data_IF_835017879074
#
_entry.id   IF_835017879074
#
_cell.length_a   1.000
_cell.length_b   1.000
_cell.length_c   1.000
_cell.angle_alpha   90.00
_cell.angle_beta   90.00
_cell.angle_gamma   90.00
#
_symmetry.space_group_name_H-M   'P 1'
#
loop_
_entity.id
_entity.type
_entity.pdbx_description
1 polymer ?
#
# COMPACT_ATOMS: atom_id res chain seq x y z
N UNK A 1 32.94 25.89 59.37
CA UNK A 1 32.48 27.33 59.37
C UNK A 1 31.68 27.90 57.97
N UNK A 2 30.50 28.20 58.83
CA UNK A 2 29.52 28.83 57.65
C UNK A 2 28.75 28.19 56.22
N UNK A 3 27.86 27.68 56.57
CA UNK A 3 26.55 27.50 55.46
C UNK A 3 26.38 29.60 54.88
N UNK A 4 26.19 28.88 53.47
CA UNK A 4 25.57 29.88 53.15
C UNK A 4 24.44 29.21 51.62
N UNK A 5 23.40 29.56 52.32
CA UNK A 5 21.86 29.16 51.62
C UNK A 5 21.46 30.53 51.17
N UNK A 6 21.06 31.12 50.31
CA UNK A 6 20.29 32.26 49.91
C UNK A 6 19.52 32.40 48.44
N UNK A 7 18.80 32.19 48.41
CA UNK A 7 17.82 32.20 47.27
C UNK A 7 17.78 33.34 45.98
N UNK A 8 17.33 32.41 45.00
CA UNK A 8 17.14 33.62 43.70
C UNK A 8 15.75 32.69 42.95
N UNK A 9 14.55 33.37 42.93
CA UNK A 9 12.94 33.19 42.78
C UNK A 9 12.93 32.11 41.39
N UNK A 10 12.29 31.00 41.63
CA UNK A 10 11.35 30.21 40.47
C UNK A 10 10.71 31.32 39.27
N UNK A 11 11.24 32.02 38.26
CA UNK A 11 10.54 32.75 37.50
C UNK A 11 10.05 32.01 36.19
N UNK A 12 8.46 31.04 36.52
CA UNK A 12 8.50 30.50 35.51
C UNK A 12 8.00 31.33 34.32
N UNK A 13 8.67 31.82 33.19
CA UNK A 13 7.88 32.96 32.09
C UNK A 13 7.14 31.51 31.36
N UNK A 14 5.92 31.48 31.59
CA UNK A 14 5.66 30.67 30.96
C UNK A 14 5.43 31.70 29.80
N UNK A 15 6.27 31.38 28.35
CA UNK A 15 6.13 32.31 27.21
C UNK A 15 5.37 31.29 26.79
N UNK A 16 3.92 31.56 26.57
CA UNK A 16 2.47 30.93 25.91
C UNK A 16 3.05 32.01 24.58
N UNK A 17 4.03 31.52 23.90
CA UNK A 17 4.35 31.81 22.37
C UNK A 17 2.82 31.63 22.20
N UNK A 18 2.21 32.97 21.52
CA UNK A 18 0.66 32.77 20.70
C UNK A 18 1.09 32.90 19.18
N UNK A 19 1.00 31.63 18.78
CA UNK A 19 1.26 30.97 17.82
C UNK A 19 -0.02 31.67 16.87
N UNK A 20 -0.72 32.14 16.97
CA UNK A 20 -1.71 32.96 16.20
C UNK A 20 -1.97 34.01 15.31
N UNK A 21 -0.38 34.51 15.23
CA UNK A 21 0.05 35.77 15.00
C UNK A 21 1.19 35.86 14.20
N UNK A 22 1.62 34.50 13.26
CA UNK A 22 2.55 34.27 12.31
C UNK A 22 1.40 34.34 11.18
N UNK A 23 1.54 35.47 10.20
CA UNK A 23 0.61 35.54 9.50
C UNK A 23 1.57 34.67 8.28
N UNK A 24 1.30 33.34 8.42
CA UNK A 24 2.31 32.41 7.14
C UNK A 24 1.23 32.60 6.31
N UNK A 25 1.42 33.31 5.25
CA UNK A 25 1.07 33.32 3.67
C UNK A 25 0.67 31.72 3.15
N UNK A 26 -0.43 31.74 2.63
CA UNK A 26 -1.23 30.94 2.26
C UNK A 26 0.01 29.89 1.43
N UNK A 27 0.60 30.89 0.51
CA UNK A 27 1.94 30.28 -0.52
C UNK A 27 3.06 30.02 0.19
N UNK A 28 3.65 30.45 1.43
CA UNK A 28 4.43 29.80 2.37
C UNK A 28 3.80 28.35 2.59
N UNK A 29 3.24 28.20 3.33
CA UNK A 29 2.39 26.62 3.57
C UNK A 29 1.90 26.01 2.89
N UNK A 30 1.85 26.28 1.50
CA UNK A 30 1.78 25.64 0.23
C UNK A 30 3.34 25.22 0.04
N UNK A 31 4.22 26.02 -0.09
CA UNK A 31 5.69 25.66 -0.40
C UNK A 31 6.14 24.69 0.70
N UNK A 32 5.85 25.08 1.82
CA UNK A 32 6.58 23.65 2.91
C UNK A 32 5.78 22.54 2.60
N UNK A 33 4.25 22.42 2.43
CA UNK A 33 3.50 20.83 2.09
C UNK A 33 4.26 20.28 1.36
N UNK A 34 4.51 21.24 0.15
CA UNK A 34 4.73 20.27 -1.45
C UNK A 34 6.59 20.02 -1.05
N UNK A 35 7.44 20.64 -0.33
CA UNK A 35 9.03 20.47 0.08
C UNK A 35 8.60 18.82 1.48
N UNK A 36 7.60 18.59 1.74
CA UNK A 36 7.26 17.37 2.75
C UNK A 36 6.94 16.55 2.03
N UNK A 37 6.28 16.53 1.49
CA UNK A 37 5.71 15.29 0.06
C UNK A 37 6.88 15.31 -0.81
N UNK A 38 7.91 16.24 -1.26
CA UNK A 38 8.86 15.75 -1.72
C UNK A 38 10.03 14.74 -0.89
N UNK A 39 10.17 15.29 0.00
CA UNK A 39 11.11 14.74 1.02
C UNK A 39 10.43 13.38 1.48
N UNK A 40 9.81 12.91 1.85
CA UNK A 40 8.55 11.66 1.76
C UNK A 40 9.23 10.87 0.85
N UNK A 41 8.56 11.66 -0.94
CA UNK A 41 9.08 10.52 -1.48
C UNK A 41 10.22 10.16 -1.77
N UNK A 42 11.29 10.96 -1.80
CA UNK A 42 12.92 10.80 -1.60
C UNK A 42 13.30 9.62 -0.68
N UNK A 43 13.21 9.54 0.33
CA UNK A 43 12.91 8.88 1.60
C UNK A 43 12.66 7.62 1.32
N UNK A 44 11.29 7.44 0.93
CA UNK A 44 10.87 5.84 0.17
C UNK A 44 11.00 5.58 -0.72
N UNK A 45 11.80 6.58 -1.86
CA UNK A 45 12.72 5.77 -3.21
C UNK A 45 14.15 5.16 -2.61
N UNK A 46 14.75 6.00 -1.32
CA UNK A 46 15.92 5.38 -1.66
C UNK A 46 15.92 4.23 -0.16
N UNK A 47 15.22 3.80 0.23
CA UNK A 47 14.71 2.82 0.97
C UNK A 47 14.06 1.31 -0.04
N UNK A 48 13.68 1.98 -1.01
CA UNK A 48 13.65 0.65 -1.74
C UNK A 48 14.22 0.48 -2.60
N UNK A 49 15.11 1.09 -2.91
CA UNK A 49 16.69 0.72 -3.35
C UNK A 49 17.64 -0.35 -2.42
N UNK A 50 17.52 -0.12 -1.29
CA UNK A 50 17.87 -0.62 -0.09
C UNK A 50 17.05 -2.56 -0.17
N UNK A 51 15.62 -2.81 -0.83
CA UNK A 51 15.31 -3.35 -0.64
C UNK A 51 15.98 -5.15 -1.19
N UNK A 52 15.60 -6.07 -0.99
CA UNK A 52 16.81 -7.32 -1.36
C UNK A 52 15.85 -8.25 -2.64
N UNK A 53 14.39 -7.60 -2.28
CA UNK A 53 13.68 -8.12 -3.31
C UNK A 53 13.74 -7.41 -5.04
N UNK A 54 13.85 -5.93 -4.53
CA UNK A 54 14.12 -5.07 -5.90
C UNK A 54 15.60 -4.47 -6.55
N UNK A 55 16.46 -5.09 -5.73
CA UNK A 55 18.19 -5.35 -6.20
C UNK A 55 18.01 -6.20 -6.93
N UNK A 56 18.93 -5.56 -8.80
CA UNK A 56 19.31 -6.56 -9.81
C UNK A 56 20.37 -7.61 -9.11
N UNK A 57 20.27 -8.95 -9.53
CA UNK A 57 20.80 -10.23 -9.09
C UNK A 57 21.52 -10.69 -10.00
N UNK A 58 22.22 -10.09 -10.98
CA UNK A 58 22.96 -10.77 -12.34
C UNK A 58 23.61 -11.46 -11.85
N UNK A 59 23.86 -12.61 -10.65
CA UNK A 59 24.79 -13.94 -10.17
C UNK A 59 23.45 -14.97 -10.35
N UNK A 60 22.63 -15.31 -10.33
CA UNK A 60 21.24 -16.01 -9.85
C UNK A 60 20.13 -16.85 -11.44
N UNK A 61 20.90 -17.29 -12.15
CA UNK A 61 20.28 -17.75 -13.28
C UNK A 61 19.22 -19.00 -13.23
N UNK A 62 19.96 -19.72 -12.16
CA UNK A 62 19.53 -21.28 -11.86
C UNK A 62 18.49 -20.87 -10.49
N UNK A 63 17.72 -21.67 -10.13
CA UNK A 63 15.92 -21.28 -9.15
C UNK A 63 17.43 -22.25 -7.88
N UNK A 64 17.79 -23.23 -8.00
CA UNK A 64 18.22 -23.94 -7.01
C UNK A 64 19.96 -23.16 -6.60
N UNK A 65 20.47 -23.18 -5.33
CA UNK A 65 19.57 -22.84 -4.02
C UNK A 65 18.36 -22.44 -3.49
N UNK A 66 17.26 -22.58 -3.00
CA UNK A 66 16.21 -21.87 -3.03
C UNK A 66 16.52 -21.29 -1.68
N UNK A 67 16.58 -19.75 -2.20
CA UNK A 67 17.00 -18.70 -0.61
C UNK A 67 15.26 -18.21 -0.39
N UNK A 68 14.42 -17.94 -0.85
CA UNK A 68 13.01 -17.99 0.11
C UNK A 68 12.15 -19.02 -0.03
N UNK A 69 12.23 -19.45 1.11
CA UNK A 69 11.48 -20.74 1.31
C UNK A 69 9.81 -20.35 1.17
N UNK A 70 9.37 -19.07 2.21
CA UNK A 70 7.63 -18.69 2.17
C UNK A 70 7.36 -18.43 0.69
N UNK A 71 7.97 -17.89 -0.21
CA UNK A 71 7.78 -17.40 -1.73
C UNK A 71 7.63 -18.61 -2.05
N UNK A 72 8.71 -19.43 -1.75
CA UNK A 72 8.85 -20.70 -3.05
C UNK A 72 7.71 -21.68 -2.47
N UNK A 73 7.02 -21.53 -1.20
CA UNK A 73 5.95 -22.00 -0.78
C UNK A 73 4.52 -21.67 -1.15
N UNK A 74 4.34 -20.51 -1.38
CA UNK A 74 3.34 -19.77 -2.18
C UNK A 74 2.95 -20.17 -3.35
N UNK A 75 4.45 -19.92 -4.05
CA UNK A 75 4.65 -20.67 -5.52
C UNK A 75 4.31 -21.93 -5.49
N UNK A 76 4.37 -23.14 -4.79
CA UNK A 76 3.76 -24.43 -5.14
C UNK A 76 2.31 -24.66 -4.78
N UNK A 77 2.06 -23.89 -3.68
CA UNK A 77 0.22 -23.50 -3.39
C UNK A 77 -0.42 -23.16 -4.49
N UNK A 78 0.18 -22.32 -5.22
CA UNK A 78 -0.68 -21.93 -6.58
C UNK A 78 -0.08 -22.68 -7.63
N UNK A 79 0.64 -23.46 -7.97
CA UNK A 79 1.05 -24.38 -9.10
C UNK A 79 -0.25 -25.59 -8.85
N UNK A 80 -0.80 -25.67 -7.54
CA UNK A 80 -1.23 -26.96 -6.86
C UNK A 80 -2.54 -26.57 -7.26
N UNK A 81 -2.88 -24.96 -7.49
CA UNK A 81 -4.21 -24.54 -7.72
C UNK A 81 -4.16 -24.38 -9.19
N UNK A 82 -3.56 -25.10 -10.04
CA UNK A 82 -4.08 -24.97 -11.83
C UNK A 82 -5.57 -25.78 -11.85
N UNK A 83 -6.17 -24.69 -12.77
CA UNK A 83 -7.60 -25.26 -13.58
C UNK A 83 -7.39 -25.22 -14.61
N UNK A 84 -7.84 -26.08 -15.61
CA UNK A 84 -8.37 -25.69 -16.94
C UNK A 84 -9.72 -25.31 -17.09
N UNK A 85 -10.14 -24.15 -18.18
CA UNK A 85 -11.57 -23.65 -18.79
C UNK A 85 -12.42 -25.49 -18.57
N UNK A 86 -12.24 -26.16 -19.28
CA UNK A 86 -12.42 -27.26 -19.60
C UNK A 86 -13.07 -27.91 -18.65
N UNK A 87 -12.36 -27.92 -17.35
CA UNK A 87 -12.34 -28.37 -15.91
C UNK A 87 -14.30 -28.11 -15.58
N UNK A 88 -14.65 -26.98 -16.39
CA UNK A 88 -16.08 -26.04 -15.60
C UNK A 88 -17.46 -26.72 -16.49
N UNK A 89 -18.07 -27.26 -15.78
CA UNK A 89 -19.11 -27.73 -16.67
C UNK A 89 -20.51 -26.71 -16.60
N UNK A 90 -21.21 -26.35 -17.74
CA UNK A 90 -22.06 -25.47 -17.71
C UNK A 90 -23.09 -25.62 -18.26
N UNK A 91 -23.28 -27.25 -18.55
CA UNK A 91 -24.51 -27.98 -19.11
C UNK A 91 -25.43 -27.44 -18.47
N UNK A 92 -25.56 -27.34 -17.51
CA UNK A 92 -27.35 -27.04 -16.55
C UNK A 92 -27.53 -25.69 -16.10
N UNK A 93 -26.29 -24.84 -16.50
CA UNK A 93 -26.13 -23.37 -16.34
C UNK A 93 -27.28 -23.17 -17.39
N UNK A 94 -27.53 -23.08 -18.79
CA UNK A 94 -28.34 -22.64 -19.66
C UNK A 94 -29.67 -22.90 -19.64
N UNK A 95 -30.10 -23.70 -18.69
CA UNK A 95 -32.06 -23.95 -18.47
C UNK A 95 -31.83 -23.08 -16.89
N UNK A 96 -30.50 -22.87 -15.95
CA UNK A 96 -31.07 -22.15 -14.82
C UNK A 96 -31.29 -20.68 -15.32
N UNK A 97 -30.56 -20.12 -16.43
CA UNK A 97 -30.08 -19.00 -17.18
C UNK A 97 -31.64 -18.36 -17.40
N UNK A 98 -32.33 -19.40 -18.07
CA UNK A 98 -32.97 -18.70 -18.96
C UNK A 98 -35.12 -19.27 -17.80
N UNK A 99 -34.55 -19.77 -16.43
CA UNK A 99 -35.43 -18.91 -15.16
C UNK A 99 -35.28 -17.93 -14.41
N UNK A 100 -34.38 -17.58 -14.63
CA UNK A 100 -33.96 -16.30 -14.16
C UNK A 100 -34.71 -14.95 -14.53
N UNK A 101 -35.17 -13.92 -13.55
CA UNK A 101 -35.83 -12.63 -13.78
C UNK A 101 -35.07 -12.14 -15.28
N UNK A 102 -35.34 -11.05 -15.97
CA UNK A 102 -35.24 -9.70 -16.70
C UNK A 102 -33.68 -9.18 -15.71
N UNK A 103 -34.16 -8.75 -14.75
CA UNK A 103 -33.06 -7.86 -13.93
C UNK A 103 -31.94 -8.77 -13.52
N UNK A 104 -32.19 -10.22 -12.92
CA UNK A 104 -31.16 -11.12 -12.58
C UNK A 104 -30.15 -11.09 -13.76
N UNK A 105 -30.29 -11.57 -14.88
CA UNK A 105 -29.73 -11.61 -15.88
C UNK A 105 -29.20 -10.10 -16.19
N UNK A 106 -29.95 -9.60 -16.38
CA UNK A 106 -29.06 -7.96 -16.84
C UNK A 106 -27.57 -7.53 -15.47
N UNK A 107 -28.25 -8.02 -14.39
CA UNK A 107 -26.83 -7.79 -13.24
C UNK A 107 -26.06 -8.58 -13.83
N UNK A 108 -26.08 -10.04 -13.76
CA UNK A 108 -25.17 -11.47 -13.86
C UNK A 108 -24.64 -10.78 -15.52
N UNK A 109 -24.62 -10.50 -16.35
CA UNK A 109 -24.32 -9.62 -17.29
C UNK A 109 -23.03 -8.77 -17.56
N UNK A 110 -23.78 -7.64 -16.51
CA UNK A 110 -22.52 -6.19 -16.11
C UNK A 110 -21.41 -6.73 -15.19
N UNK A 111 -21.75 -7.66 -14.39
CA UNK A 111 -20.71 -8.50 -13.30
C UNK A 111 -19.64 -9.05 -14.56
N UNK A 112 -20.30 -10.20 -15.21
CA UNK A 112 -19.59 -10.80 -16.25
C UNK A 112 -18.89 -9.93 -17.36
N UNK A 113 -18.99 -8.90 -18.04
CA UNK A 113 -18.82 -8.08 -18.66
C UNK A 113 -17.61 -7.11 -17.60
N UNK A 114 -17.44 -6.73 -16.56
CA UNK A 114 -16.61 -5.98 -16.23
C UNK A 114 -15.88 -7.08 -15.66
N UNK A 115 -15.93 -8.26 -15.29
CA UNK A 115 -14.63 -8.88 -14.89
C UNK A 115 -13.83 -9.45 -16.97
N UNK A 116 -14.75 -9.53 -17.51
CA UNK A 116 -14.19 -9.81 -18.72
C UNK A 116 -12.95 -8.61 -19.04
N UNK A 117 -13.41 -7.32 -19.10
CA UNK A 117 -12.98 -6.33 -19.41
C UNK A 117 -11.46 -5.98 -18.52
N UNK A 118 -11.59 -6.35 -16.88
CA UNK A 118 -10.91 -5.85 -16.15
C UNK A 118 -9.93 -6.76 -15.91
N UNK A 119 -9.86 -7.98 -16.66
CA UNK A 119 -8.69 -9.21 -16.43
C UNK A 119 -8.01 -8.78 -17.26
N UNK A 120 -7.92 -8.31 -18.62
CA UNK A 120 -6.52 -7.72 -19.27
C UNK A 120 -5.80 -6.42 -18.89
N UNK A 121 -6.32 -5.82 -17.98
CA UNK A 121 -5.72 -4.20 -17.70
C UNK A 121 -4.73 -4.39 -16.54
#
# INVERSE_FOLDING_TARGET
MRDINVSTSNGTNNIETDLSSIDTSDDDINLFENYIEQSQDVFVKTKEADEPLLRDNPSRYVLFPIKYHDVWKMYKRALASIWTCEEVDLANDTRDWLRLTPDEQYFIKHVLAFFAASDGI
#
